data_IF_722966861427
#
_entry.id   IF_722966861427
#
_cell.length_a   1.000
_cell.length_b   1.000
_cell.length_c   1.000
_cell.angle_alpha   90.00
_cell.angle_beta   90.00
_cell.angle_gamma   90.00
#
_symmetry.space_group_name_H-M   'P 1'
#
loop_
_entity.id
_entity.type
_entity.pdbx_description
1 polymer ?
#
# COMPACT_ATOMS: atom_id res chain seq x y z
N UNK A 1 28.95 -7.77 -26.31
CA UNK A 1 28.74 -9.35 -24.94
C UNK A 1 27.11 -9.79 -25.01
N UNK A 2 27.45 -11.12 -24.07
CA UNK A 2 26.12 -11.72 -24.24
C UNK A 2 25.78 -11.64 -22.54
N UNK A 3 24.18 -11.30 -22.53
CA UNK A 3 24.05 -11.31 -21.20
C UNK A 3 22.55 -12.06 -21.06
N UNK A 4 22.56 -13.08 -20.07
CA UNK A 4 21.15 -13.76 -20.27
C UNK A 4 20.13 -13.60 -19.21
N UNK A 5 18.57 -13.23 -19.81
CA UNK A 5 17.67 -12.62 -19.18
C UNK A 5 16.74 -13.77 -19.05
N UNK A 6 16.03 -13.56 -17.85
CA UNK A 6 14.78 -14.38 -17.78
C UNK A 6 13.88 -14.70 -18.42
N UNK A 7 13.17 -15.77 -18.42
CA UNK A 7 11.75 -16.06 -19.16
C UNK A 7 11.16 -15.11 -19.06
N UNK A 8 10.54 -14.21 -17.81
CA UNK A 8 9.59 -13.69 -17.69
C UNK A 8 9.54 -12.07 -18.02
N UNK A 9 11.04 -11.73 -18.38
CA UNK A 9 11.38 -10.35 -18.83
C UNK A 9 11.53 -10.50 -20.01
N UNK A 10 12.09 -11.40 -21.32
CA UNK A 10 12.32 -11.13 -22.13
C UNK A 10 11.11 -10.68 -23.07
N UNK A 11 10.08 -10.67 -23.05
CA UNK A 11 9.11 -9.88 -23.42
C UNK A 11 9.02 -8.46 -23.59
N UNK A 12 9.73 -7.50 -22.62
CA UNK A 12 9.78 -6.00 -22.73
C UNK A 12 10.92 -5.92 -23.26
N UNK A 13 11.93 -6.81 -23.54
CA UNK A 13 13.31 -6.73 -23.84
C UNK A 13 13.27 -6.43 -25.54
N UNK A 14 13.58 -5.30 -26.54
CA UNK A 14 14.09 -5.06 -27.64
C UNK A 14 15.03 -4.91 -28.35
N UNK A 15 15.57 -5.04 -29.27
CA UNK A 15 16.63 -5.06 -30.85
C UNK A 15 16.31 -3.58 -30.72
N UNK A 16 17.35 -2.83 -30.48
CA UNK A 16 17.82 -1.40 -30.48
C UNK A 16 17.24 -0.74 -29.07
N UNK A 17 17.25 -1.15 -28.24
CA UNK A 17 17.30 -0.63 -26.69
C UNK A 17 18.73 -0.40 -26.14
N UNK A 18 18.78 0.38 -25.46
CA UNK A 18 19.85 0.91 -24.82
C UNK A 18 20.14 -0.30 -23.30
N UNK A 19 21.32 -0.15 -23.18
CA UNK A 19 21.92 -1.17 -21.90
C UNK A 19 22.70 -0.29 -21.16
N UNK A 20 22.65 -0.55 -19.64
CA UNK A 20 23.59 0.03 -18.85
C UNK A 20 24.78 -1.00 -18.26
N UNK A 21 25.56 -1.03 -18.38
CA UNK A 21 26.68 -2.01 -18.19
C UNK A 21 27.45 -1.74 -17.31
N UNK A 22 28.08 -2.52 -16.35
CA UNK A 22 28.62 -2.12 -14.86
C UNK A 22 29.24 -3.05 -14.95
N UNK A 23 30.65 -3.04 -14.97
CA UNK A 23 31.91 -4.00 -14.86
C UNK A 23 32.87 -4.15 -13.37
N UNK A 24 32.73 -5.03 -12.91
CA UNK A 24 33.43 -5.26 -11.73
C UNK A 24 35.00 -4.58 -11.22
N UNK A 25 35.57 -4.44 -12.41
CA UNK A 25 37.04 -4.23 -12.67
C UNK A 25 37.25 -2.47 -12.91
N UNK A 26 36.33 -1.86 -13.02
CA UNK A 26 35.82 -0.43 -13.39
C UNK A 26 34.29 -0.09 -12.42
N UNK A 27 34.42 0.16 -11.05
CA UNK A 27 33.49 0.26 -10.50
C UNK A 27 32.27 1.19 -10.54
N UNK A 28 33.13 2.34 -10.64
CA UNK A 28 32.93 3.66 -10.89
C UNK A 28 32.16 4.23 -12.20
N UNK A 29 32.37 3.08 -13.28
CA UNK A 29 32.15 3.37 -14.33
C UNK A 29 31.26 2.46 -14.70
N UNK A 30 30.28 3.73 -15.87
CA UNK A 30 28.93 2.74 -16.54
C UNK A 30 29.23 2.93 -17.82
N UNK A 31 28.98 2.01 -18.62
CA UNK A 31 29.22 1.35 -20.05
C UNK A 31 27.79 1.61 -20.73
N UNK A 32 27.78 2.44 -21.89
CA UNK A 32 26.37 2.54 -22.43
C UNK A 32 26.58 1.52 -23.67
N UNK A 33 25.52 0.47 -23.80
CA UNK A 33 25.19 -0.49 -24.53
C UNK A 33 23.92 -0.51 -25.38
N UNK A 34 24.13 -1.13 -26.89
CA UNK A 34 22.82 -1.51 -27.49
C UNK A 34 22.68 -2.73 -28.09
N UNK A 35 21.41 -3.15 -27.17
CA UNK A 35 20.97 -4.46 -27.81
C UNK A 35 21.06 -5.14 -29.36
N UNK A 36 21.57 -5.52 -29.88
CA UNK A 36 22.06 -5.61 -31.37
C UNK A 36 20.97 -6.91 -31.71
N UNK A 37 21.49 -8.22 -30.80
CA UNK A 37 20.53 -9.04 -31.47
C UNK A 37 19.54 -10.02 -29.79
N UNK A 38 18.71 -10.57 -30.38
CA UNK A 38 17.79 -11.37 -29.16
C UNK A 38 17.87 -12.61 -29.44
N UNK A 39 18.34 -13.80 -28.84
CA UNK A 39 18.66 -14.92 -29.56
C UNK A 39 16.45 -15.31 -29.50
N UNK A 40 16.69 -16.02 -30.53
CA UNK A 40 15.60 -16.69 -30.57
C UNK A 40 15.12 -18.26 -29.95
N UNK A 41 15.99 -18.55 -29.19
CA UNK A 41 16.49 -19.88 -28.53
C UNK A 41 16.25 -19.91 -27.11
N UNK A 42 15.88 -19.67 -25.94
CA UNK A 42 15.81 -20.41 -24.90
C UNK A 42 16.90 -21.42 -24.13
N UNK A 43 17.53 -20.90 -23.08
CA UNK A 43 18.53 -21.77 -22.66
C UNK A 43 17.75 -23.30 -21.70
N UNK A 44 17.43 -24.24 -21.72
CA UNK A 44 16.53 -24.65 -20.77
C UNK A 44 17.45 -24.75 -19.87
N UNK A 45 18.55 -24.87 -19.41
CA UNK A 45 19.20 -25.18 -18.25
C UNK A 45 18.71 -24.34 -17.07
N UNK A 46 19.15 -22.75 -17.69
CA UNK A 46 18.94 -21.42 -16.70
C UNK A 46 17.90 -21.01 -17.15
N UNK A 47 16.93 -21.55 -17.68
CA UNK A 47 15.50 -20.71 -17.92
C UNK A 47 16.06 -19.53 -18.72
N UNK A 48 17.08 -19.10 -19.07
CA UNK A 48 17.24 -18.03 -19.89
C UNK A 48 17.54 -17.53 -21.68
N UNK A 49 17.33 -16.34 -22.21
CA UNK A 49 17.37 -16.14 -23.37
C UNK A 49 18.93 -15.32 -23.55
N UNK A 50 19.86 -15.56 -24.37
CA UNK A 50 20.65 -14.79 -24.44
C UNK A 50 20.82 -13.54 -25.62
N UNK A 51 20.72 -12.38 -24.61
CA UNK A 51 20.82 -10.67 -25.20
C UNK A 51 22.26 -10.71 -25.68
N UNK A 52 22.26 -9.90 -26.96
CA UNK A 52 23.69 -9.60 -27.48
C UNK A 52 23.80 -7.96 -26.79
N UNK A 53 24.29 -7.84 -26.32
CA UNK A 53 24.62 -5.85 -26.08
C UNK A 53 26.10 -5.73 -26.92
N UNK A 54 26.41 -4.56 -27.78
CA UNK A 54 27.23 -4.17 -28.42
C UNK A 54 27.45 -3.16 -27.21
N UNK A 55 29.32 -2.89 -26.96
CA UNK A 55 29.40 -1.60 -26.40
C UNK A 55 30.39 -1.03 -27.36
N UNK A 56 30.77 0.23 -27.17
CA UNK A 56 31.62 0.94 -27.64
C UNK A 56 32.76 0.38 -26.69
N UNK A 57 34.12 1.07 -27.11
CA UNK A 57 35.80 0.05 -26.41
C UNK A 57 36.40 1.07 -27.29
N UNK A 58 36.66 2.43 -27.09
CA UNK A 58 37.31 2.88 -27.81
C UNK A 58 38.63 3.00 -26.88
N UNK A 59 38.78 2.80 -25.95
CA UNK A 59 39.73 2.83 -25.20
C UNK A 59 40.47 1.33 -24.61
N UNK A 60 40.05 0.74 -24.92
CA UNK A 60 39.92 -1.04 -24.84
C UNK A 60 40.22 -0.90 -23.52
N UNK A 61 39.52 -0.38 -22.35
CA UNK A 61 38.86 -1.06 -21.39
C UNK A 61 38.53 -2.19 -21.48
N UNK A 62 37.61 -2.46 -21.91
CA UNK A 62 36.88 -3.89 -22.39
C UNK A 62 37.76 -4.78 -22.45
N UNK A 63 37.67 -5.78 -21.72
CA UNK A 63 38.42 -6.79 -22.22
C UNK A 63 37.54 -8.55 -22.26
N UNK A 64 38.13 -9.45 -23.61
CA UNK A 64 37.13 -10.47 -23.20
C UNK A 64 36.52 -11.10 -22.01
N UNK A 65 35.32 -12.01 -21.60
CA UNK A 65 35.07 -12.69 -20.77
C UNK A 65 35.26 -12.19 -19.31
N UNK A 66 35.33 -10.39 -19.26
CA UNK A 66 34.94 -9.93 -18.07
C UNK A 66 33.64 -10.22 -17.46
N UNK A 67 33.31 -10.47 -16.33
CA UNK A 67 31.93 -10.23 -15.89
C UNK A 67 31.14 -9.28 -15.70
N UNK A 68 29.92 -8.65 -15.86
CA UNK A 68 29.42 -7.52 -16.32
C UNK A 68 27.93 -7.78 -15.62
N UNK A 69 27.43 -6.60 -14.87
CA UNK A 69 26.08 -6.89 -14.47
C UNK A 69 25.47 -5.52 -15.66
N UNK A 70 24.20 -5.87 -16.65
CA UNK A 70 23.83 -5.03 -17.19
C UNK A 70 21.97 -4.91 -16.60
N UNK A 71 22.01 -3.74 -16.75
CA UNK A 71 20.69 -3.07 -16.73
C UNK A 71 20.03 -2.86 -17.69
N UNK A 72 18.52 -3.38 -17.96
CA UNK A 72 18.07 -3.39 -19.42
C UNK A 72 16.90 -2.82 -18.79
N UNK A 73 16.33 -1.50 -19.21
CA UNK A 73 15.31 -0.39 -19.42
C UNK A 73 14.09 -1.57 -20.19
N UNK A 74 13.67 -2.09 -18.97
CA UNK A 74 12.44 -2.82 -19.51
C UNK A 74 11.03 -1.35 -20.10
N UNK A 75 11.18 -1.16 -21.26
CA UNK A 75 10.34 0.03 -21.59
C UNK A 75 9.32 0.64 -20.85
N UNK A 76 9.61 1.34 -20.30
CA UNK A 76 8.10 2.23 -20.26
C UNK A 76 7.56 2.62 -21.76
N UNK A 77 6.18 2.76 -22.21
CA UNK A 77 6.05 3.02 -23.26
C UNK A 77 5.37 4.46 -23.74
N UNK A 78 6.76 5.12 -24.11
CA UNK A 78 6.80 6.33 -24.22
C UNK A 78 7.00 7.37 -23.16
N UNK A 79 6.89 9.04 -23.37
CA UNK A 79 6.48 9.77 -22.39
C UNK A 79 5.07 9.34 -21.73
N UNK A 80 5.20 8.63 -20.37
CA UNK A 80 3.49 8.33 -19.88
C UNK A 80 3.95 9.48 -18.74
N UNK A 81 2.43 9.94 -18.04
CA UNK A 81 2.12 10.18 -17.33
C UNK A 81 2.43 9.23 -15.62
N UNK A 82 3.36 9.66 -14.94
CA UNK A 82 3.65 9.12 -13.75
C UNK A 82 3.24 9.93 -12.78
N UNK A 83 2.59 9.29 -11.54
CA UNK A 83 1.98 9.40 -10.25
C UNK A 83 3.14 8.90 -9.17
N UNK A 84 3.69 9.58 -8.23
CA UNK A 84 3.92 8.40 -6.78
C UNK A 84 3.60 7.44 -6.68
N UNK A 85 4.21 6.17 -5.81
CA UNK A 85 3.17 5.26 -5.62
C UNK A 85 2.53 5.85 -4.39
N UNK A 86 3.24 6.45 -3.58
CA UNK A 86 2.18 6.93 -2.54
C UNK A 86 0.88 8.09 -2.76
N UNK A 87 0.71 8.35 -3.72
CA UNK A 87 -0.08 9.18 -4.36
C UNK A 87 -1.40 8.42 -4.49
N UNK A 88 -1.08 7.15 -4.66
CA UNK A 88 -2.40 6.24 -5.19
C UNK A 88 -3.08 5.64 -4.00
N UNK A 89 -4.57 5.93 -3.43
CA UNK A 89 -5.18 5.29 -2.97
C UNK A 89 -5.75 4.19 -3.79
N UNK A 90 -4.96 2.91 -2.84
CA UNK A 90 -5.97 2.07 -3.50
C UNK A 90 -7.01 1.05 -2.76
N UNK A 91 -7.94 0.62 -3.16
CA UNK A 91 -9.00 0.22 -2.08
C UNK A 91 -9.38 -1.07 -2.36
N UNK A 92 -8.63 -1.58 -3.74
CA UNK A 92 -8.54 -2.66 -4.00
C UNK A 92 -10.04 -2.92 -5.26
N UNK A 93 -11.12 -2.51 -5.05
CA UNK A 93 -12.27 -1.94 -5.59
C UNK A 93 -12.17 -0.70 -6.63
N UNK A 94 -11.08 0.18 -6.25
CA UNK A 94 -11.31 1.32 -7.10
C UNK A 94 -9.58 2.15 -6.63
N UNK A 95 -9.28 2.55 -7.60
CA UNK A 95 -8.16 3.59 -7.68
C UNK A 95 -8.15 4.71 -7.86
N UNK A 96 -7.69 5.73 -7.05
CA UNK A 96 -8.15 7.54 -6.85
C UNK A 96 -6.73 8.28 -6.45
N UNK A 97 -6.87 9.17 -7.16
CA UNK A 97 -5.78 9.82 -6.82
C UNK A 97 -6.49 11.01 -6.15
N UNK A 98 -6.03 12.18 -4.98
CA UNK A 98 -6.10 13.58 -5.20
C UNK A 98 -5.47 14.74 -5.99
N UNK A 99 -6.05 15.17 -6.78
CA UNK A 99 -5.78 16.21 -7.58
C UNK A 99 -6.37 17.29 -6.94
N UNK A 100 -5.21 18.67 -6.90
CA UNK A 100 -5.85 19.96 -6.30
C UNK A 100 -6.19 20.43 -7.66
N UNK A 101 -7.52 20.78 -7.55
CA UNK A 101 -7.82 21.61 -8.82
C UNK A 101 -7.74 22.89 -8.48
N UNK A 102 -8.10 23.65 -7.02
CA UNK A 102 -6.99 24.55 -6.41
C UNK A 102 -6.45 25.05 -5.12
N UNK A 103 -6.04 25.99 -5.17
CA UNK A 103 -5.45 26.05 -3.53
C UNK A 103 -6.41 25.71 -2.18
N UNK A 104 -5.84 24.91 -1.77
CA UNK A 104 -6.99 24.08 -0.55
C UNK A 104 -8.05 23.21 -0.92
N UNK A 105 -8.29 22.86 -2.30
CA UNK A 105 -9.43 22.08 -2.92
C UNK A 105 -8.87 21.25 -3.74
N UNK A 106 -9.27 19.54 -2.89
CA UNK A 106 -8.85 18.54 -3.42
C UNK A 106 -10.05 17.53 -4.31
N UNK A 107 -9.61 17.27 -5.51
CA UNK A 107 -10.60 16.66 -6.46
C UNK A 107 -10.36 14.65 -6.08
N UNK A 108 -10.98 13.72 -5.65
CA UNK A 108 -10.65 12.31 -6.07
C UNK A 108 -10.93 12.24 -7.00
N UNK A 109 -10.19 11.54 -7.96
CA UNK A 109 -10.31 11.48 -9.18
C UNK A 109 -9.85 9.93 -9.21
N UNK A 110 -10.94 9.48 -9.98
CA UNK A 110 -10.69 7.59 -10.59
C UNK A 110 -9.13 7.51 -11.42
N UNK A 111 -8.68 6.51 -10.59
CA UNK A 111 -7.23 6.43 -12.49
C UNK A 111 -7.25 5.39 -12.82
N UNK A 112 -7.12 5.13 -13.85
CA UNK A 112 -6.20 3.91 -14.52
C UNK A 112 -5.44 3.87 -14.68
N UNK A 113 -4.44 2.72 -14.11
CA UNK A 113 -3.00 2.23 -13.59
C UNK A 113 -2.35 1.53 -14.91
N UNK A 114 -1.59 1.91 -15.32
CA UNK A 114 -0.41 0.97 -16.13
C UNK A 114 0.98 0.28 -15.16
N UNK A 115 1.92 0.12 -15.54
CA UNK A 115 2.98 -0.18 -15.25
C UNK A 115 3.74 0.40 -14.11
N UNK A 116 3.64 -0.80 -12.97
CA UNK A 116 4.48 0.05 -12.05
C UNK A 116 5.76 -0.05 -11.68
N UNK A 117 6.93 0.78 -11.19
CA UNK A 117 7.87 0.79 -11.23
C UNK A 117 8.17 1.09 -9.32
N UNK A 118 9.66 1.16 -9.19
CA UNK A 118 9.69 0.94 -7.25
C UNK A 118 8.98 2.13 -6.50
N UNK A 119 8.86 3.05 -7.15
CA UNK A 119 8.93 4.51 -6.78
C UNK A 119 7.45 5.01 -7.44
N UNK A 120 6.92 4.81 -8.64
CA UNK A 120 6.26 5.56 -9.19
C UNK A 120 5.00 4.59 -9.92
N UNK A 121 3.77 5.12 -10.65
CA UNK A 121 3.02 4.08 -11.25
C UNK A 121 2.68 4.85 -12.16
N UNK A 122 2.38 4.50 -13.24
CA UNK A 122 2.01 4.61 -14.48
C UNK A 122 0.51 5.28 -14.66
N UNK A 123 -0.16 6.27 -14.76
CA UNK A 123 -1.52 6.49 -15.25
C UNK A 123 -1.99 7.04 -16.49
N UNK A 124 -2.98 5.74 -16.90
CA UNK A 124 -3.66 5.64 -18.21
C UNK A 124 -4.21 6.39 -18.74
N UNK A 125 -5.24 6.74 -17.83
CA UNK A 125 -6.25 7.65 -17.35
C UNK A 125 -6.85 8.22 -15.96
N UNK A 126 -7.42 9.46 -16.15
CA UNK A 126 -7.37 10.47 -15.11
C UNK A 126 -6.85 11.46 -14.88
N UNK A 127 -5.58 11.16 -14.73
CA UNK A 127 -4.70 12.62 -14.58
C UNK A 127 -3.59 12.94 -15.56
N UNK A 128 -3.86 14.15 -16.13
CA UNK A 128 -3.31 14.60 -17.08
C UNK A 128 -1.55 15.16 -16.43
N UNK A 129 -0.84 15.46 -17.57
CA UNK A 129 0.54 15.85 -17.33
C UNK A 129 0.03 17.79 -16.75
N UNK A 130 0.74 18.14 -15.63
CA UNK A 130 0.99 19.30 -14.90
C UNK A 130 0.46 19.43 -14.27
N UNK A 131 -0.71 18.32 -13.47
CA UNK A 131 -1.75 18.31 -12.30
C UNK A 131 -1.22 17.83 -11.27
N UNK A 132 -1.35 18.96 -10.29
CA UNK A 132 -0.60 18.71 -8.51
C UNK A 132 -1.15 17.45 -8.16
N UNK A 133 -0.90 16.25 -7.54
CA UNK A 133 -1.09 14.87 -7.04
C UNK A 133 -0.55 14.77 -5.59
N UNK A 134 -1.50 14.67 -4.38
CA UNK A 134 -1.51 14.77 -3.30
C UNK A 134 -0.46 13.49 -2.69
N UNK A 135 0.85 13.31 -2.33
CA UNK A 135 0.99 12.34 -1.78
C UNK A 135 1.08 12.06 -0.47
N UNK A 136 0.65 10.87 -0.11
CA UNK A 136 -0.50 10.49 1.29
C UNK A 136 0.44 10.68 2.64
N UNK A 137 1.79 11.48 2.61
CA UNK A 137 2.96 11.55 3.80
C UNK A 137 2.15 12.59 4.56
N UNK A 138 1.73 13.70 4.29
CA UNK A 138 1.78 15.44 5.04
C UNK A 138 0.42 15.48 5.16
N UNK A 139 -0.54 14.62 4.34
CA UNK A 139 -2.03 15.73 3.88
C UNK A 139 -3.44 15.52 4.85
N UNK A 140 -3.31 14.16 5.46
CA UNK A 140 -4.72 13.86 6.40
C UNK A 140 -4.72 14.05 7.89
N UNK A 141 -3.38 15.26 8.31
CA UNK A 141 -3.34 16.26 9.72
C UNK A 141 -4.19 17.30 9.36
N UNK A 142 -4.58 17.87 8.14
CA UNK A 142 -5.36 18.53 7.92
C UNK A 142 -6.37 18.76 6.83
N UNK A 143 -6.87 17.27 6.67
CA UNK A 143 -8.26 17.35 5.51
C UNK A 143 -9.17 16.68 5.57
N UNK A 144 -8.78 15.67 6.81
CA UNK A 144 -10.13 15.16 7.69
C UNK A 144 -11.42 16.03 7.26
N UNK A 145 -11.63 17.13 7.47
CA UNK A 145 -12.51 17.85 7.98
C UNK A 145 -12.91 18.55 6.49
N UNK A 146 -12.58 18.55 5.52
CA UNK A 146 -13.31 18.69 3.74
C UNK A 146 -13.59 17.71 3.18
N UNK A 147 -12.80 16.45 3.39
CA UNK A 147 -13.06 15.32 2.67
C UNK A 147 -14.02 14.67 2.90
N UNK A 148 -14.82 14.72 4.21
CA UNK A 148 -16.47 14.08 5.05
C UNK A 148 -17.50 15.09 4.16
N UNK A 149 -16.82 16.39 3.82
CA UNK A 149 -18.49 17.05 3.14
C UNK A 149 -18.69 17.36 1.51
N UNK A 150 -17.26 16.21 1.22
CA UNK A 150 -17.65 16.53 -0.16
C UNK A 150 -17.33 14.95 -0.87
N UNK A 151 -17.31 13.98 -0.40
CA UNK A 151 -18.00 12.36 -0.18
C UNK A 151 -19.84 12.22 -0.18
N UNK A 152 -19.81 12.97 1.01
CA UNK A 152 -21.43 13.17 1.37
C UNK A 152 -22.21 14.03 0.50
N UNK A 153 -22.27 14.61 -0.45
CA UNK A 153 -23.02 15.95 -1.14
C UNK A 153 -23.59 15.14 -2.47
N UNK A 154 -23.57 13.87 -2.86
CA UNK A 154 -24.04 13.28 -4.25
C UNK A 154 -24.82 12.35 -4.34
N UNK A 155 -26.22 12.27 -3.41
CA UNK A 155 -27.16 11.32 -3.13
C UNK A 155 -28.44 11.99 -2.83
N UNK A 156 -28.81 12.78 -3.50
CA UNK A 156 -30.30 12.40 -4.14
C UNK A 156 -30.67 12.48 -5.80
N UNK A 157 -31.34 11.70 -6.43
CA UNK A 157 -32.57 10.98 -6.79
C UNK A 157 -32.63 9.70 -7.12
N UNK A 158 -33.94 9.54 -6.83
CA UNK A 158 -35.10 7.95 -7.14
C UNK A 158 -35.10 6.84 -6.19
N UNK A 159 -35.81 6.75 -6.31
CA UNK A 159 -36.63 5.60 -5.24
C UNK A 159 -36.31 3.64 -5.62
N UNK A 160 -36.29 3.46 -5.01
CA UNK A 160 -36.28 1.26 -4.78
C UNK A 160 -35.64 0.45 -4.27
N UNK A 161 -36.10 0.07 -2.96
CA UNK A 161 -35.46 -1.18 -2.61
C UNK A 161 -34.44 -1.73 -2.17
N UNK A 162 -33.83 -1.58 -0.54
CA UNK A 162 -32.81 -1.59 -0.42
C UNK A 162 -32.04 -3.06 -0.74
N UNK A 163 -30.88 -3.19 -0.55
CA UNK A 163 -29.89 -4.16 0.31
C UNK A 163 -28.80 -3.06 1.16
N UNK A 164 -28.83 -3.51 2.13
CA UNK A 164 -27.66 -3.13 3.08
C UNK A 164 -26.32 -3.62 2.46
N UNK A 165 -25.48 -2.04 2.85
CA UNK A 165 -23.64 -2.29 1.98
C UNK A 165 -23.02 -3.53 3.17
N UNK A 166 -22.25 -4.51 2.43
CA UNK A 166 -21.50 -5.35 2.71
C UNK A 166 -20.09 -4.37 2.78
N UNK A 167 -19.46 -3.84 3.35
CA UNK A 167 -17.91 -3.91 4.21
C UNK A 167 -17.52 -4.64 3.16
N UNK A 168 -16.24 -4.06 2.21
CA UNK A 168 -15.43 -5.05 1.43
C UNK A 168 -14.36 -5.50 2.60
N UNK A 169 -14.10 -6.69 3.53
CA UNK A 169 -13.17 -7.33 4.05
C UNK A 169 -11.37 -7.66 3.29
N UNK A 170 -10.61 -7.31 3.54
CA UNK A 170 -9.41 -7.94 3.59
C UNK A 170 -9.58 -9.08 4.31
N UNK A 171 -8.81 -10.31 4.01
CA UNK A 171 -9.41 -11.63 4.73
C UNK A 171 -8.57 -11.49 6.24
N UNK A 172 -8.59 -10.95 7.51
CA UNK A 172 -8.40 -11.38 8.90
C UNK A 172 -9.73 -10.98 9.19
N UNK A 173 -10.16 -12.72 9.83
CA UNK A 173 -11.46 -13.11 10.48
C UNK A 173 -11.43 -11.73 11.47
N UNK A 174 -12.39 -10.60 11.12
CA UNK A 174 -12.91 -9.73 12.31
C UNK A 174 -13.34 -10.49 13.73
N UNK A 175 -13.02 -9.92 14.91
CA UNK A 175 -13.52 -10.46 16.10
C UNK A 175 -14.27 -9.09 16.53
N UNK A 176 -15.39 -9.47 17.09
CA UNK A 176 -16.47 -8.81 17.78
C UNK A 176 -16.40 -8.72 19.44
N UNK A 177 -15.80 -7.86 20.24
CA UNK A 177 -16.37 -8.26 21.57
C UNK A 177 -16.72 -6.83 21.81
N UNK A 178 -17.37 -7.21 23.36
CA UNK A 178 -17.68 -5.90 24.32
C UNK A 178 -16.90 -6.16 25.95
N UNK A 179 -16.35 -4.83 26.18
CA UNK A 179 -15.52 -5.01 26.95
C UNK A 179 -16.03 -3.16 27.78
N UNK A 180 -14.88 -3.21 29.21
CA UNK A 180 -14.87 -2.24 29.82
C UNK A 180 -12.96 -1.89 29.66
N UNK A 181 -12.63 -0.61 29.24
CA UNK A 181 -11.44 -0.26 29.21
C UNK A 181 -10.59 -0.22 30.54
N UNK A 182 -9.80 -0.67 30.40
CA UNK A 182 -9.14 -0.41 32.20
C UNK A 182 -7.82 0.05 32.22
N UNK A 183 -7.62 0.48 30.75
CA UNK A 183 -6.23 1.26 30.34
C UNK A 183 -5.81 1.47 29.15
N UNK A 184 -4.82 2.82 29.24
CA UNK A 184 -4.12 2.57 27.47
C UNK A 184 -3.09 3.43 27.97
N UNK A 185 -2.37 3.48 26.96
CA UNK A 185 -0.89 3.88 26.57
C UNK A 185 -0.53 4.67 25.36
N UNK A 186 -1.18 5.96 25.32
CA UNK A 186 -1.15 7.05 24.14
C UNK A 186 -0.13 6.71 22.98
N UNK A 187 0.92 6.78 23.55
CA UNK A 187 2.16 6.51 23.18
C UNK A 187 2.88 5.19 22.71
N UNK A 188 2.67 4.54 23.23
CA UNK A 188 2.95 3.12 23.05
C UNK A 188 1.58 2.49 21.58
N UNK A 189 0.70 3.10 22.09
CA UNK A 189 -0.45 2.75 21.13
C UNK A 189 -1.44 1.42 22.10
N UNK A 190 -1.69 1.20 23.22
CA UNK A 190 -1.38 -0.13 24.08
C UNK A 190 -2.98 0.57 24.88
N UNK A 191 -3.97 -0.68 24.36
CA UNK A 191 -5.00 -0.45 24.98
C UNK A 191 -5.35 -1.74 26.18
N UNK A 192 -5.77 -1.40 27.17
CA UNK A 192 -6.10 -2.54 28.39
C UNK A 192 -7.38 -2.92 28.46
N UNK A 193 -8.22 -4.03 28.13
CA UNK A 193 -9.57 -3.95 27.87
C UNK A 193 -9.73 -5.58 28.95
N UNK A 194 -10.49 -5.17 29.69
CA UNK A 194 -11.48 -6.55 30.40
C UNK A 194 -12.85 -6.45 29.41
N UNK A 195 -12.44 -7.74 28.72
CA UNK A 195 -13.61 -8.24 27.51
C UNK A 195 -14.40 -9.44 27.90
N UNK A 196 -15.28 -9.21 27.52
CA UNK A 196 -16.48 -10.70 27.26
C UNK A 196 -16.27 -11.61 26.43
N UNK A 197 -17.00 -12.74 26.74
CA UNK A 197 -16.26 -13.86 26.09
C UNK A 197 -16.77 -13.40 24.39
N UNK A 198 -15.12 -14.13 23.43
CA UNK A 198 -15.29 -14.16 22.02
C UNK A 198 -15.34 -15.25 21.37
N UNK A 199 -16.78 -15.62 20.83
CA UNK A 199 -17.18 -16.56 20.62
C UNK A 199 -16.29 -17.10 19.30
N UNK A 200 -16.09 -16.08 18.47
CA UNK A 200 -15.35 -16.56 17.27
C UNK A 200 -13.81 -17.09 17.53
N UNK A 201 -13.66 -17.29 18.69
CA UNK A 201 -11.93 -17.35 18.96
C UNK A 201 -12.40 -18.10 20.00
N UNK A 202 -13.38 -18.84 20.75
CA UNK A 202 -13.80 -19.26 21.82
C UNK A 202 -12.89 -18.97 23.31
N UNK A 203 -12.48 -17.83 23.23
CA UNK A 203 -11.86 -17.47 24.27
C UNK A 203 -13.04 -16.47 25.56
N UNK A 204 -12.66 -17.20 26.89
CA UNK A 204 -13.90 -16.63 27.93
C UNK A 204 -13.45 -14.94 27.89
N UNK A 205 -14.35 -14.38 28.85
CA UNK A 205 -13.81 -12.98 29.51
C UNK A 205 -12.69 -13.02 30.11
N UNK A 206 -12.22 -12.03 29.87
CA UNK A 206 -10.59 -11.82 30.51
C UNK A 206 -10.01 -10.71 30.49
N UNK A 207 -9.19 -10.04 30.81
CA UNK A 207 -8.38 -8.77 30.70
C UNK A 207 -7.17 -9.19 29.96
N UNK A 208 -7.33 -8.18 28.69
CA UNK A 208 -6.43 -8.38 28.39
C UNK A 208 -5.17 -7.06 27.27
N UNK A 209 -4.33 -6.97 26.72
CA UNK A 209 -3.73 -5.98 26.11
C UNK A 209 -3.75 -6.13 24.69
N UNK A 210 -4.58 -4.97 24.08
CA UNK A 210 -4.21 -4.57 22.65
C UNK A 210 -3.74 -3.62 21.84
N UNK A 211 -3.05 -3.87 20.95
CA UNK A 211 -2.22 -2.83 19.90
C UNK A 211 -3.90 -1.89 19.46
N UNK A 212 -3.78 -1.06 19.08
CA UNK A 212 -4.49 0.09 18.78
C UNK A 212 -4.08 0.29 17.26
N UNK A 213 -5.02 0.11 16.18
CA UNK A 213 -4.62 0.62 14.73
C UNK A 213 -4.44 1.79 14.34
N UNK A 214 -4.91 2.44 15.07
CA UNK A 214 -4.54 4.09 14.94
C UNK A 214 -4.47 5.05 16.81
N UNK A 215 -3.62 5.76 17.20
CA UNK A 215 -3.49 6.56 18.09
C UNK A 215 -5.17 7.43 18.45
N UNK A 216 -5.98 7.26 17.25
CA UNK A 216 -7.20 8.06 17.46
C UNK A 216 -8.64 7.56 18.12
N UNK A 217 -8.09 5.56 17.52
CA UNK A 217 -8.46 5.11 18.54
C UNK A 217 -8.98 5.51 20.48
N UNK A 218 -8.36 5.64 20.77
CA UNK A 218 -7.98 5.92 22.37
C UNK A 218 -8.42 7.46 22.43
N UNK A 219 -8.73 8.57 21.52
CA UNK A 219 -9.23 9.44 22.18
C UNK A 219 -10.52 9.56 22.47
N UNK A 220 -10.58 10.17 23.80
CA UNK A 220 -12.01 10.38 24.43
C UNK A 220 -12.01 8.83 24.73
N UNK A 221 -11.41 8.07 25.13
CA UNK A 221 -11.56 6.93 26.33
C UNK A 221 -11.44 7.33 27.53
N UNK A 222 -11.67 7.03 28.28
CA UNK A 222 -11.62 7.06 29.67
C UNK A 222 -11.71 5.32 30.41
N UNK A 223 -11.65 5.29 31.31
CA UNK A 223 -11.03 3.83 32.33
C UNK A 223 -12.32 4.10 33.21
N UNK A 224 -12.79 2.67 32.74
CA UNK A 224 -14.01 2.12 33.13
C UNK A 224 -15.31 2.27 32.43
N UNK A 225 -15.16 2.87 31.09
CA UNK A 225 -15.91 3.16 30.15
C UNK A 225 -16.12 1.80 28.88
N UNK A 226 -17.46 1.38 29.23
CA UNK A 226 -17.82 0.01 28.38
C UNK A 226 -17.39 0.64 26.81
N UNK A 227 -17.43 -0.44 26.58
CA UNK A 227 -16.96 -0.23 24.66
C UNK A 227 -17.58 -1.54 23.94
N UNK A 228 -18.27 -1.09 22.76
CA UNK A 228 -17.78 -2.31 21.51
C UNK A 228 -16.93 -2.14 20.78
N UNK A 229 -16.41 -3.16 20.60
CA UNK A 229 -14.47 -3.07 19.72
C UNK A 229 -14.35 -4.27 18.76
N UNK A 230 -14.23 -3.69 17.55
CA UNK A 230 -13.79 -4.84 16.79
C UNK A 230 -12.35 -4.81 16.57
N UNK A 231 -11.79 -6.03 16.60
CA UNK A 231 -10.26 -6.20 16.47
C UNK A 231 -9.68 -7.41 15.62
N UNK A 232 -8.75 -7.36 14.95
CA UNK A 232 -8.02 -8.79 14.07
C UNK A 232 -6.47 -9.25 14.93
N UNK A 233 -6.19 -10.47 13.87
CA UNK A 233 -5.04 -10.80 14.01
C UNK A 233 -4.29 -10.23 13.72
N UNK A 234 -3.12 -9.56 13.17
CA UNK A 234 -2.27 -9.35 12.15
C UNK A 234 -1.04 -9.96 12.21
N UNK A 235 -0.48 -10.53 13.09
CA UNK A 235 0.47 -11.67 13.63
C UNK A 235 0.27 -12.92 14.46
N UNK A 236 0.56 -14.04 14.76
CA UNK A 236 0.30 -15.04 15.73
C UNK A 236 0.49 -14.35 17.14
N UNK A 237 -0.70 -14.25 17.63
CA UNK A 237 -0.81 -13.01 19.07
C UNK A 237 -0.79 -12.05 19.09
N UNK A 238 -0.94 -11.31 17.97
CA UNK A 238 -0.76 -9.88 18.05
C UNK A 238 -2.33 -9.46 17.53
N UNK A 239 -2.85 -8.59 18.43
CA UNK A 239 -4.63 -8.34 18.81
C UNK A 239 -4.42 -6.94 18.47
N UNK A 240 -4.74 -6.36 16.96
CA UNK A 240 -5.24 -4.92 16.55
C UNK A 240 -6.57 -4.47 16.82
N UNK A 241 -6.97 -3.81 18.01
CA UNK A 241 -8.06 -3.00 17.72
C UNK A 241 -8.65 -2.08 16.54
N UNK A 242 -9.08 -2.52 15.51
CA UNK A 242 -9.42 -1.51 14.56
C UNK A 242 -10.71 -0.82 14.67
N UNK A 243 -11.96 -0.84 15.13
CA UNK A 243 -12.78 -0.14 15.40
C UNK A 243 -12.96 0.06 17.17
N UNK A 244 -13.42 1.07 17.43
CA UNK A 244 -13.96 1.50 19.36
C UNK A 244 -15.13 1.93 19.01
N UNK A 245 -16.12 1.64 19.93
CA UNK A 245 -17.22 2.83 20.34
C UNK A 245 -17.64 2.60 21.52
N UNK A 246 -17.36 3.81 22.31
CA UNK A 246 -18.06 4.08 23.45
C UNK A 246 -19.66 3.71 23.58
N UNK A 247 -20.09 2.57 24.43
CA UNK A 247 -21.20 2.24 24.88
C UNK A 247 -21.84 3.55 25.62
N UNK A 248 -23.06 3.69 25.55
CA UNK A 248 -24.09 4.71 26.47
C UNK A 248 -24.41 3.65 27.72
N UNK A 249 -23.71 3.76 28.83
CA UNK A 249 -23.59 2.55 29.79
C UNK A 249 -25.38 2.27 30.20
N UNK A 250 -25.56 0.68 30.58
CA UNK A 250 -25.86 0.13 31.61
C UNK A 250 -24.48 0.56 32.66
N UNK A 251 -24.78 1.93 33.24
CA UNK A 251 -23.52 1.57 34.42
C UNK A 251 -23.50 0.03 34.52
N UNK A 252 -22.52 -0.64 35.23
CA UNK A 252 -22.44 -1.85 36.28
C UNK A 252 -22.54 -1.06 37.37
N UNK A 253 -23.58 -1.30 38.20
CA UNK A 253 -23.67 -1.14 39.47
C UNK A 253 -22.71 -1.24 40.34
N UNK A 254 -22.25 -0.50 40.94
CA UNK A 254 -20.83 -0.81 42.16
C UNK A 254 -21.54 -1.31 43.07
N UNK A 255 -21.67 -2.45 43.63
CA UNK A 255 -22.08 -2.47 44.97
C UNK A 255 -20.58 -2.11 45.82
N UNK A 256 -20.13 -1.36 46.52
CA UNK A 256 -19.18 -1.15 47.18
C UNK A 256 -19.86 -1.03 48.67
N UNK A 257 -19.48 -1.70 49.55
CA UNK A 257 -19.62 -1.81 50.68
C UNK A 257 -21.19 -1.41 51.65
N UNK A 258 -20.95 -2.10 52.49
CA UNK A 258 -22.03 -1.84 54.23
C UNK A 258 -22.65 -2.85 54.68
N UNK A 259 -22.18 -3.85 55.31
CA UNK A 259 -21.94 -4.17 56.72
C UNK A 259 -21.58 -5.41 57.03
#
# INVERSE_FOLDING_TARGET
MVADVFEQDIGQVKTGAKAKVRINAYPDKVFEGTITYVYPTLKAETRTVPVRVELPNPSQLLKPAMFAQVELPVGAKGEVVTVPTSAVIDSGTRRIVLVQAKEGRFEPREVKLGQRSDNHVEVLEGVKNGEPVVVAANFLIDAESNLKAAVGGFGHASHGSQPKPESAKSAAVGHQAEGTVEGFDTKAGLLTLNHGPVASLKWPGMTMEFQVATPALLSGLKPGATVAFEFVERKPGEWVVTSIKPMAGKVAANPHAGH
#
